data_IF_894061918545
#
_entry.id   IF_894061918545
#
_cell.length_a   1.000
_cell.length_b   1.000
_cell.length_c   1.000
_cell.angle_alpha   90.00
_cell.angle_beta   90.00
_cell.angle_gamma   90.00
#
_symmetry.space_group_name_H-M   'P 1'
#
loop_
_entity.id
_entity.type
_entity.pdbx_description
1 polymer ?
#
# COMPACT_ATOMS: atom_id res chain seq x y z
N UNK A 1 -1.06 -61.52 -24.45
CA UNK A 1 -2.49 -61.95 -24.19
C UNK A 1 -1.98 -63.67 -23.43
N UNK A 2 -2.95 -64.58 -23.64
CA UNK A 2 -3.95 -63.98 -22.87
C UNK A 2 -4.12 -64.61 -21.18
N UNK A 3 -5.80 -64.85 -21.06
CA UNK A 3 -7.19 -64.29 -20.96
C UNK A 3 -7.66 -63.43 -19.95
N UNK A 4 -8.73 -62.66 -19.97
CA UNK A 4 -9.73 -62.49 -20.93
C UNK A 4 -11.16 -62.72 -19.67
N UNK A 5 -11.93 -61.92 -19.36
CA UNK A 5 -13.35 -61.98 -18.64
C UNK A 5 -13.67 -60.92 -18.35
N UNK A 6 -14.73 -59.52 -18.64
CA UNK A 6 -15.36 -59.63 -19.05
C UNK A 6 -16.51 -59.53 -17.89
N UNK A 7 -17.34 -58.09 -17.66
CA UNK A 7 -18.90 -58.16 -16.72
C UNK A 7 -19.29 -57.02 -17.47
N UNK A 8 -20.06 -56.23 -18.07
CA UNK A 8 -20.56 -55.72 -18.19
C UNK A 8 -22.06 -55.43 -17.52
N UNK A 9 -22.16 -53.81 -17.14
CA UNK A 9 -23.55 -53.38 -16.50
C UNK A 9 -23.82 -51.84 -16.77
N UNK A 10 -23.81 -51.41 -18.21
CA UNK A 10 -24.80 -50.22 -18.43
C UNK A 10 -26.47 -50.48 -17.78
N UNK A 11 -26.51 -49.44 -17.14
CA UNK A 11 -28.25 -49.07 -17.05
C UNK A 11 -28.59 -47.80 -16.91
N UNK A 12 -29.03 -47.07 -17.72
CA UNK A 12 -29.91 -46.22 -17.96
C UNK A 12 -30.26 -44.74 -16.73
N UNK A 13 -30.47 -43.63 -16.90
CA UNK A 13 -30.53 -42.98 -18.06
C UNK A 13 -30.42 -41.37 -17.42
N UNK A 14 -30.46 -40.28 -18.42
CA UNK A 14 -30.53 -38.47 -17.67
C UNK A 14 -31.81 -38.56 -16.91
N UNK A 15 -31.73 -37.90 -15.96
CA UNK A 15 -33.01 -36.57 -15.92
C UNK A 15 -32.70 -35.47 -14.73
N UNK A 16 -33.05 -34.31 -14.86
CA UNK A 16 -32.97 -33.12 -13.61
C UNK A 16 -31.88 -32.22 -13.75
N UNK A 17 -32.12 -31.29 -14.40
CA UNK A 17 -31.13 -30.10 -14.47
C UNK A 17 -31.90 -29.52 -12.58
N UNK A 18 -30.79 -28.85 -12.29
CA UNK A 18 -31.10 -28.17 -10.73
C UNK A 18 -29.59 -27.93 -10.24
N UNK A 19 -29.92 -26.49 -9.75
CA UNK A 19 -28.48 -25.58 -9.67
C UNK A 19 -27.80 -25.71 -8.64
N UNK A 20 -26.56 -25.44 -8.95
CA UNK A 20 -25.47 -25.59 -7.89
C UNK A 20 -25.26 -25.39 -6.84
N UNK A 21 -24.80 -26.02 -5.58
CA UNK A 21 -25.21 -25.27 -4.61
C UNK A 21 -24.03 -24.25 -4.25
N UNK A 22 -24.57 -23.08 -4.54
CA UNK A 22 -23.96 -21.72 -4.42
C UNK A 22 -25.46 -20.77 -3.29
N UNK A 23 -25.41 -20.54 -2.60
CA UNK A 23 -26.54 -20.05 -1.46
C UNK A 23 -27.04 -20.63 -0.76
N UNK A 24 -26.57 -20.96 0.49
CA UNK A 24 -27.15 -20.28 1.76
C UNK A 24 -26.18 -20.65 3.05
N UNK A 25 -25.23 -19.87 3.23
CA UNK A 25 -25.21 -19.30 4.71
C UNK A 25 -24.70 -17.72 4.63
N UNK A 26 -25.48 -17.14 6.09
CA UNK A 26 -25.70 -15.68 5.56
C UNK A 26 -25.00 -14.64 5.59
N UNK A 27 -24.73 -13.26 5.37
CA UNK A 27 -23.65 -12.69 5.38
C UNK A 27 -23.40 -11.73 6.92
N UNK A 28 -23.80 -12.42 8.18
CA UNK A 28 -23.06 -11.71 9.32
C UNK A 28 -22.67 -12.40 10.31
N UNK A 29 -22.55 -13.58 10.07
CA UNK A 29 -22.18 -14.55 11.55
C UNK A 29 -20.21 -14.71 11.46
N UNK A 30 -19.68 -13.54 10.64
CA UNK A 30 -18.10 -13.77 10.78
C UNK A 30 -17.72 -12.50 11.84
N UNK A 31 -18.63 -11.56 12.52
CA UNK A 31 -18.70 -10.35 12.79
C UNK A 31 -18.08 -10.34 14.90
N UNK A 32 -18.29 -11.88 15.30
CA UNK A 32 -18.10 -12.14 16.71
C UNK A 32 -16.91 -12.53 16.94
N UNK A 33 -15.62 -12.31 16.71
CA UNK A 33 -14.72 -12.34 17.29
C UNK A 33 -13.61 -10.89 16.93
N UNK A 34 -14.18 -9.54 17.05
CA UNK A 34 -13.16 -8.48 17.00
C UNK A 34 -14.08 -7.72 17.93
N UNK A 35 -14.79 -7.87 19.08
CA UNK A 35 -14.95 -6.79 19.77
C UNK A 35 -14.23 -6.60 21.35
N UNK A 36 -12.93 -7.35 21.08
CA UNK A 36 -12.04 -6.33 22.24
C UNK A 36 -10.65 -6.01 21.52
N UNK A 37 -10.82 -5.02 20.46
CA UNK A 37 -9.88 -4.17 20.31
C UNK A 37 -10.46 -3.09 19.12
N UNK A 38 -10.87 -2.15 19.85
CA UNK A 38 -11.36 -1.11 19.43
C UNK A 38 -10.08 -0.27 18.13
N UNK A 39 -10.04 0.08 17.19
CA UNK A 39 -9.50 0.44 15.97
C UNK A 39 -10.48 1.66 16.01
N UNK A 40 -10.71 2.32 16.96
CA UNK A 40 -11.45 3.60 16.12
C UNK A 40 -10.76 4.21 14.96
N UNK A 41 -10.90 4.64 13.94
CA UNK A 41 -10.38 5.83 13.06
C UNK A 41 -10.53 6.71 13.53
N UNK A 42 -9.35 7.70 13.75
CA UNK A 42 -9.11 8.83 14.03
C UNK A 42 -10.12 9.90 13.85
N UNK A 43 -10.75 10.28 14.44
CA UNK A 43 -11.57 11.32 14.41
C UNK A 43 -10.96 12.76 14.67
N UNK A 44 -10.76 13.30 13.34
CA UNK A 44 -10.00 14.54 13.58
C UNK A 44 -11.20 15.64 13.43
N UNK A 45 -12.02 15.85 14.70
CA UNK A 45 -12.94 16.95 14.37
C UNK A 45 -12.84 18.41 14.03
N UNK A 46 -11.61 18.80 13.91
CA UNK A 46 -11.60 20.39 13.47
C UNK A 46 -10.34 19.95 11.85
N UNK A 47 -10.62 19.14 11.33
CA UNK A 47 -10.15 19.05 10.09
C UNK A 47 -11.04 19.25 9.07
N UNK A 48 -11.68 20.50 8.67
CA UNK A 48 -12.83 20.78 7.47
C UNK A 48 -12.84 19.97 6.42
N UNK A 49 -14.16 19.37 6.41
CA UNK A 49 -13.97 18.00 5.14
C UNK A 49 -13.87 17.91 3.98
N UNK A 50 -13.59 19.20 3.72
CA UNK A 50 -13.09 19.97 2.17
C UNK A 50 -11.86 19.51 1.87
N UNK A 51 -10.98 19.19 2.97
CA UNK A 51 -9.86 18.43 2.26
C UNK A 51 -9.19 17.25 2.01
N UNK A 52 -10.42 16.49 1.50
CA UNK A 52 -10.14 15.02 1.64
C UNK A 52 -10.84 15.10 -0.03
N UNK A 53 -11.92 15.76 -0.27
CA UNK A 53 -12.72 15.81 -1.41
C UNK A 53 -11.93 16.12 -2.69
N UNK A 54 -10.93 16.98 -2.14
CA UNK A 54 -9.93 17.21 -3.38
C UNK A 54 -8.65 16.59 -4.19
N UNK A 55 -8.07 15.24 -3.58
CA UNK A 55 -7.29 14.53 -3.85
C UNK A 55 -7.90 13.79 -4.54
N UNK A 56 -7.84 14.36 -5.43
CA UNK A 56 -8.10 13.57 -6.78
C UNK A 56 -6.59 12.61 -7.14
N UNK A 57 -6.88 11.32 -6.54
CA UNK A 57 -5.67 10.17 -7.43
C UNK A 57 -5.60 10.06 -8.10
N UNK A 58 -4.19 11.04 -8.54
CA UNK A 58 -4.07 10.47 -10.11
C UNK A 58 -5.10 10.27 -11.22
N UNK A 59 -5.46 10.06 -12.42
CA UNK A 59 -6.28 9.31 -13.25
C UNK A 59 -5.66 8.23 -14.04
N UNK A 60 -4.21 7.93 -13.49
CA UNK A 60 -3.60 7.00 -14.10
C UNK A 60 -3.72 5.50 -13.68
N UNK A 61 -3.75 4.50 -14.42
CA UNK A 61 -4.27 3.07 -14.06
C UNK A 61 -3.23 3.09 -12.67
N UNK A 62 -3.44 2.53 -12.02
CA UNK A 62 -2.82 1.75 -10.74
C UNK A 62 -1.23 0.93 -11.13
N UNK A 63 -2.05 -0.09 -12.65
CA UNK A 63 -0.68 -0.88 -12.63
C UNK A 63 0.26 0.08 -13.86
N UNK A 64 0.15 1.10 -14.19
CA UNK A 64 1.15 2.37 -14.74
C UNK A 64 1.66 2.89 -13.95
N UNK A 65 1.24 3.77 -12.80
CA UNK A 65 1.34 3.90 -11.57
C UNK A 65 2.48 3.18 -10.79
N UNK A 66 2.32 1.96 -10.83
CA UNK A 66 3.29 0.93 -9.65
C UNK A 66 4.41 0.64 -10.69
N UNK A 67 4.16 0.56 -11.94
CA UNK A 67 5.34 0.22 -12.94
C UNK A 67 6.43 1.68 -13.22
N UNK A 68 5.83 2.65 -13.53
CA UNK A 68 6.37 4.20 -13.25
C UNK A 68 7.37 4.03 -11.73
N UNK A 69 6.69 3.56 -11.09
CA UNK A 69 7.55 3.97 -9.62
C UNK A 69 8.26 2.74 -9.16
N UNK A 70 7.64 1.45 -9.24
CA UNK A 70 9.05 0.88 -9.06
C UNK A 70 9.81 -0.46 -10.17
N UNK A 71 9.39 -0.37 -11.38
CA UNK A 71 10.51 -1.17 -12.72
C UNK A 71 11.64 -0.63 -11.93
N UNK A 72 11.64 -0.26 -12.16
CA UNK A 72 13.95 0.59 -11.76
C UNK A 72 13.95 -0.07 -10.27
N UNK A 73 13.16 -0.32 -9.52
CA UNK A 73 13.40 -0.90 -8.24
C UNK A 73 14.94 -1.95 -8.40
N UNK A 74 15.95 -1.56 -7.73
CA UNK A 74 17.35 -2.17 -7.64
C UNK A 74 17.51 -3.38 -6.47
N UNK A 75 16.38 -4.32 -6.16
CA UNK A 75 15.96 -5.39 -5.06
C UNK A 75 16.92 -6.75 -6.07
N UNK A 76 17.92 -6.68 -6.61
CA UNK A 76 18.84 -8.20 -7.35
C UNK A 76 18.17 -9.20 -7.76
N UNK A 77 16.71 -9.04 -7.77
CA UNK A 77 16.08 -10.03 -8.48
C UNK A 77 14.35 -9.69 -8.80
N UNK A 78 14.39 -9.81 -10.48
CA UNK A 78 13.23 -9.36 -11.03
C UNK A 78 11.87 -9.80 -10.07
N UNK A 79 11.82 -10.97 -9.88
CA UNK A 79 10.68 -11.45 -8.83
C UNK A 79 10.46 -10.43 -7.73
N UNK A 80 11.13 -9.85 -7.25
CA UNK A 80 11.16 -8.94 -6.40
C UNK A 80 10.71 -7.70 -6.43
N UNK A 81 11.04 -6.82 -7.52
CA UNK A 81 10.18 -5.74 -8.44
C UNK A 81 9.04 -5.88 -8.83
N UNK A 82 8.98 -7.04 -9.38
CA UNK A 82 7.39 -7.56 -9.68
C UNK A 82 6.39 -7.70 -8.94
N UNK A 83 6.92 -8.24 -7.56
CA UNK A 83 6.01 -8.51 -6.42
C UNK A 83 5.76 -6.57 -5.77
N UNK A 84 7.20 -5.87 -5.67
CA UNK A 84 6.41 -4.35 -5.45
C UNK A 84 5.32 -3.55 -6.10
N UNK A 85 5.48 -3.68 -7.14
CA UNK A 85 4.64 -3.25 -8.11
C UNK A 85 3.04 -4.11 -7.70
N UNK A 86 3.18 -5.15 -8.06
CA UNK A 86 1.83 -5.66 -7.62
C UNK A 86 1.06 -5.58 -5.87
N UNK A 87 1.94 -5.50 -5.05
CA UNK A 87 1.62 -4.75 -3.89
C UNK A 87 1.12 -3.41 -3.69
N UNK A 88 1.69 -2.79 -4.72
CA UNK A 88 1.56 -1.40 -4.56
C UNK A 88 0.21 -0.61 -5.26
N UNK A 89 0.13 -2.08 -7.02
CA UNK A 89 -1.23 -1.99 -7.23
C UNK A 89 -2.71 -1.96 -6.66
N UNK A 90 -2.32 -3.24 -5.37
CA UNK A 90 -3.05 -3.52 -4.50
C UNK A 90 -3.08 -2.59 -3.39
N UNK A 91 -2.47 -2.35 -3.22
CA UNK A 91 -2.99 -0.59 -2.10
C UNK A 91 -3.43 0.35 -2.92
N UNK A 92 -2.89 0.84 -4.36
CA UNK A 92 -3.54 1.70 -4.44
C UNK A 92 -5.33 1.14 -4.99
N UNK A 93 -5.59 0.48 -4.98
CA UNK A 93 -7.13 0.08 -5.19
C UNK A 93 -7.73 -0.14 -3.89
N UNK A 94 -6.84 -0.37 -2.85
CA UNK A 94 -7.80 -0.43 -1.58
C UNK A 94 -7.41 0.12 -0.31
N UNK A 95 -6.74 1.87 -0.74
CA UNK A 95 -5.84 2.33 0.51
C UNK A 95 -6.64 2.35 1.95
N UNK A 96 -5.57 2.10 2.41
CA UNK A 96 -5.75 1.88 4.61
C UNK A 96 -6.08 0.35 4.62
N UNK A 97 -6.49 -0.49 3.93
CA UNK A 97 -6.92 -1.93 4.05
C UNK A 97 -5.32 -2.67 4.31
N UNK A 98 -5.67 -3.14 5.40
CA UNK A 98 -4.46 -4.25 5.52
C UNK A 98 -4.49 -5.47 5.06
N UNK A 99 -2.98 -5.78 4.82
CA UNK A 99 -2.37 -7.11 4.03
C UNK A 99 -3.23 -7.72 3.50
N UNK A 100 -3.89 -8.77 4.79
CA UNK A 100 -4.62 -9.83 4.79
C UNK A 100 -5.98 -9.51 3.52
N UNK A 101 -6.50 -7.86 3.74
CA UNK A 101 -7.59 -7.56 3.32
C UNK A 101 -7.26 -7.62 1.52
N UNK A 102 -5.86 -6.93 1.63
CA UNK A 102 -5.40 -6.20 -0.01
C UNK A 102 -5.21 -7.95 -0.79
N UNK A 103 -5.00 -8.79 -0.59
CA UNK A 103 -4.94 -9.58 -0.94
C UNK A 103 -6.10 -11.23 -0.83
N UNK A 104 -6.70 -11.78 -1.82
CA UNK A 104 -7.80 -13.00 -1.55
C UNK A 104 -7.60 -13.98 -1.05
N UNK A 105 -6.17 -14.18 -2.05
CA UNK A 105 -5.39 -15.77 -1.37
C UNK A 105 -4.08 -15.70 -0.51
N UNK A 106 -4.45 -16.78 1.00
CA UNK A 106 -3.25 -16.63 1.45
C UNK A 106 -2.01 -16.84 0.90
N UNK A 107 -1.65 -17.58 -0.26
CA UNK A 107 -0.67 -17.50 -0.44
C UNK A 107 -0.01 -16.17 -0.51
N UNK A 108 -0.79 -14.98 -1.46
CA UNK A 108 -0.53 -13.83 -1.44
C UNK A 108 -0.18 -13.03 -0.11
N UNK A 109 -1.25 -13.13 0.93
CA UNK A 109 -0.89 -12.54 2.16
C UNK A 109 0.93 -12.81 2.43
N UNK A 110 1.30 -14.46 2.36
CA UNK A 110 2.27 -14.85 3.11
C UNK A 110 3.52 -14.13 1.79
N UNK A 111 3.34 -14.28 0.49
CA UNK A 111 4.11 -13.61 0.07
C UNK A 111 4.73 -12.15 -0.01
N UNK A 112 3.59 -11.57 0.55
CA UNK A 112 3.59 -9.88 0.47
C UNK A 112 4.68 -9.49 2.12
N UNK A 113 4.33 -10.66 3.45
CA UNK A 113 4.36 -10.75 4.84
C UNK A 113 6.55 -11.23 4.57
N UNK A 114 6.64 -11.80 3.44
CA UNK A 114 8.21 -12.68 3.32
C UNK A 114 9.11 -11.22 2.58
N UNK A 115 7.89 -10.49 1.67
CA UNK A 115 8.20 -9.78 0.74
C UNK A 115 9.47 -8.41 1.78
N UNK A 116 8.04 -7.88 2.61
CA UNK A 116 8.53 -6.83 3.92
C UNK A 116 9.65 -7.45 4.94
N UNK A 117 9.56 -8.42 5.12
CA UNK A 117 10.60 -9.11 5.93
C UNK A 117 12.15 -9.54 5.13
N UNK A 118 11.97 -9.19 4.04
CA UNK A 118 13.30 -9.68 3.23
C UNK A 118 14.46 -8.69 3.30
N UNK A 119 15.33 -9.22 4.12
CA UNK A 119 16.81 -8.56 3.90
C UNK A 119 17.31 -7.87 2.81
N UNK A 120 17.25 -8.24 1.69
CA UNK A 120 17.27 -7.83 0.53
C UNK A 120 16.43 -6.85 -0.30
N UNK A 121 15.15 -6.63 0.21
CA UNK A 121 14.18 -5.17 0.00
C UNK A 121 14.31 -4.37 1.54
N UNK A 122 15.47 -3.34 1.03
CA UNK A 122 15.75 -2.18 1.75
C UNK A 122 14.75 -1.11 0.69
N UNK A 123 14.78 0.03 1.80
CA UNK A 123 14.16 1.11 1.53
C UNK A 123 14.77 1.94 0.12
N UNK A 124 15.97 2.28 0.39
CA UNK A 124 17.17 2.46 -0.84
C UNK A 124 16.96 2.06 -2.38
N UNK A 125 17.15 0.76 -2.02
CA UNK A 125 16.86 -0.52 -3.59
C UNK A 125 15.39 -0.08 -4.11
N UNK A 126 14.51 -0.21 -2.91
CA UNK A 126 12.76 -0.28 -3.42
C UNK A 126 12.70 1.31 -4.44
N UNK A 127 13.34 2.47 -3.58
CA UNK A 127 13.07 3.73 -4.10
C UNK A 127 14.21 4.53 -5.44
N UNK A 128 14.95 3.35 -5.84
CA UNK A 128 16.30 3.55 -6.66
C UNK A 128 15.81 4.31 -8.18
N UNK A 129 15.44 3.65 -8.56
CA UNK A 129 14.74 4.14 -10.41
C UNK A 129 13.29 5.13 -10.06
N UNK A 130 12.60 5.29 -9.01
CA UNK A 130 11.94 6.42 -8.57
C UNK A 130 13.21 7.67 -8.16
N UNK A 131 13.96 7.81 -7.02
CA UNK A 131 14.74 8.50 -6.95
C UNK A 131 15.61 9.43 -8.78
N UNK A 132 16.07 8.17 -9.25
CA UNK A 132 16.16 8.71 -10.53
C UNK A 132 15.48 9.93 -11.26
N UNK A 133 14.30 9.58 -11.70
CA UNK A 133 13.20 10.17 -12.37
C UNK A 133 12.48 11.37 -11.76
N UNK A 134 12.67 11.21 -10.29
CA UNK A 134 12.37 12.77 -10.17
C UNK A 134 13.14 13.53 -9.60
N UNK A 135 14.56 13.38 -9.59
CA UNK A 135 15.71 14.06 -10.01
C UNK A 135 15.78 14.53 -11.50
N UNK A 136 15.71 13.36 -12.52
CA UNK A 136 15.67 14.16 -14.01
C UNK A 136 14.16 15.03 -13.92
N UNK A 137 13.15 14.83 -13.49
CA UNK A 137 11.77 15.89 -13.51
C UNK A 137 12.33 16.97 -12.56
N UNK A 138 12.97 17.24 -11.61
CA UNK A 138 13.88 18.52 -10.86
C UNK A 138 14.67 19.27 -12.33
N UNK A 139 15.56 18.74 -13.27
CA UNK A 139 15.98 19.35 -14.29
C UNK A 139 15.28 19.99 -15.30
N UNK A 140 14.00 19.51 -15.18
CA UNK A 140 13.41 20.86 -16.39
C UNK A 140 13.30 21.94 -15.77
N UNK A 141 13.03 23.01 -17.02
CA UNK A 141 13.03 24.42 -16.83
C UNK A 141 12.20 25.11 -15.36
N UNK A 142 12.67 25.77 -14.47
CA UNK A 142 11.43 26.18 -13.79
C UNK A 142 11.43 26.83 -12.01
N UNK A 143 10.92 27.18 -11.48
CA UNK A 143 11.25 26.85 -9.72
C UNK A 143 10.64 25.92 -9.28
N UNK A 144 11.73 25.08 -8.86
CA UNK A 144 11.15 23.78 -7.72
C UNK A 144 11.59 24.01 -6.27
N UNK A 145 10.52 24.14 -5.65
CA UNK A 145 10.45 24.21 -4.37
C UNK A 145 10.83 22.47 -3.43
N UNK A 146 11.16 22.45 -2.75
CA UNK A 146 12.26 21.40 -1.62
C UNK A 146 11.30 21.74 -0.22
N UNK A 147 9.98 21.30 -0.02
CA UNK A 147 9.33 21.58 1.52
C UNK A 147 10.00 20.04 2.10
N UNK A 148 10.92 20.73 3.54
CA UNK A 148 11.23 20.36 4.34
C UNK A 148 10.35 20.05 5.79
N UNK A 149 10.02 18.77 6.18
CA UNK A 149 9.38 18.86 7.43
C UNK A 149 9.80 17.18 8.25
N UNK A 150 9.24 16.97 9.15
CA UNK A 150 9.79 15.92 10.27
C UNK A 150 8.23 15.37 11.33
N UNK A 151 7.89 14.40 10.72
CA UNK A 151 6.75 13.92 11.17
C UNK A 151 7.22 12.86 12.18
N UNK A 152 6.59 12.31 13.49
CA UNK A 152 6.75 11.47 14.31
C UNK A 152 5.47 9.89 13.85
N UNK A 153 6.16 8.96 13.68
CA UNK A 153 5.20 7.89 13.47
C UNK A 153 5.37 7.07 14.79
N UNK A 154 4.14 7.02 15.48
CA UNK A 154 3.54 6.37 16.45
C UNK A 154 2.98 5.13 16.56
N UNK A 155 3.97 3.97 17.40
CA UNK A 155 3.33 2.57 17.19
C UNK A 155 2.77 2.54 19.11
N UNK A 156 1.48 2.44 19.36
CA UNK A 156 1.01 2.01 20.62
C UNK A 156 1.14 0.67 20.92
N UNK A 157 1.73 0.16 20.31
CA UNK A 157 1.69 -1.55 20.49
C UNK A 157 1.70 -1.60 22.06
N UNK A 158 1.45 -3.28 22.23
CA UNK A 158 1.41 -3.68 23.55
C UNK A 158 2.57 -4.76 24.00
N UNK A 159 3.69 -4.59 23.26
CA UNK A 159 5.37 -5.34 22.99
C UNK A 159 6.05 -4.63 22.21
N UNK A 160 6.78 -4.69 22.74
CA UNK A 160 8.15 -3.97 22.31
C UNK A 160 8.35 -4.49 20.95
N UNK A 161 8.83 -3.43 19.44
CA UNK A 161 9.43 -3.56 18.26
C UNK A 161 10.68 -3.19 18.11
N UNK A 162 11.44 -4.21 17.72
CA UNK A 162 12.99 -4.34 17.65
C UNK A 162 13.15 -3.23 16.55
N UNK A 163 14.23 -2.31 16.58
CA UNK A 163 14.62 -0.83 15.78
C UNK A 163 14.01 -0.15 15.90
N UNK A 164 12.56 0.40 16.83
CA UNK A 164 12.41 1.51 16.91
C UNK A 164 12.44 2.35 18.53
N UNK A 165 12.41 3.33 18.19
CA UNK A 165 12.59 4.44 19.30
C UNK A 165 12.14 4.31 20.38
N UNK A 166 12.08 5.34 21.39
CA UNK A 166 10.72 6.23 22.31
C UNK A 166 10.48 7.24 21.29
N UNK A 167 9.56 7.49 21.66
CA UNK A 167 8.93 8.92 21.35
C UNK A 167 7.87 9.97 22.43
N UNK A 168 8.00 11.27 22.23
CA UNK A 168 6.84 11.79 23.30
C UNK A 168 7.75 11.35 24.81
N UNK A 169 6.75 11.88 25.78
CA UNK A 169 7.21 11.71 26.99
C UNK A 169 7.82 10.42 27.77
N UNK A 170 8.23 8.86 26.92
CA UNK A 170 8.74 7.94 27.39
C UNK A 170 7.50 6.93 28.56
N UNK A 171 6.19 7.49 27.70
CA UNK A 171 4.60 6.60 28.67
C UNK A 171 5.59 4.96 28.14
N UNK A 172 5.40 4.09 28.95
CA UNK A 172 5.75 2.72 29.21
C UNK A 172 4.46 2.32 27.68
N UNK A 173 5.91 1.99 26.90
CA UNK A 173 4.89 1.42 25.27
C UNK A 173 4.72 2.21 24.48
N UNK A 174 5.38 3.05 24.31
CA UNK A 174 5.22 3.84 23.28
C UNK A 174 6.23 4.24 22.28
N UNK A 175 6.76 3.64 21.47
CA UNK A 175 7.61 3.43 20.45
C UNK A 175 7.37 4.14 18.64
N UNK A 176 8.58 4.41 18.43
CA UNK A 176 7.99 5.20 16.91
C UNK A 176 9.61 5.89 16.39
N UNK A 177 9.73 6.39 15.25
CA UNK A 177 10.90 6.95 15.02
C UNK A 177 10.21 8.38 14.29
N UNK A 178 11.23 9.33 14.30
CA UNK A 178 11.07 10.39 13.38
C UNK A 178 11.28 10.02 12.04
N UNK A 179 10.45 10.60 10.70
CA UNK A 179 10.59 10.86 9.47
C UNK A 179 10.77 12.09 8.76
N UNK A 180 12.02 12.31 8.78
CA UNK A 180 12.19 13.49 8.36
C UNK A 180 12.22 13.59 6.70
N UNK A 181 11.44 13.93 6.03
CA UNK A 181 11.11 14.13 4.63
C UNK A 181 11.09 15.03 4.06
N UNK A 182 11.66 15.11 2.38
CA UNK A 182 11.61 16.43 1.33
C UNK A 182 10.02 15.86 0.42
N UNK A 183 9.97 17.15 0.62
CA UNK A 183 8.63 16.43 -0.90
C UNK A 183 8.97 17.51 -2.03
N UNK A 184 9.11 17.48 -3.15
CA UNK A 184 9.47 18.48 -4.20
C UNK A 184 8.32 18.71 -5.17
N UNK A 185 7.58 20.12 -5.34
CA UNK A 185 6.90 20.16 -6.58
C UNK A 185 7.15 22.12 -7.07
N UNK A 186 6.69 21.67 -8.41
CA UNK A 186 6.87 22.51 -9.27
C UNK A 186 5.69 23.39 -9.71
N UNK A 187 6.18 24.69 -9.93
CA UNK A 187 4.68 25.56 -9.92
C UNK A 187 4.56 26.89 -9.11
N UNK A 188 5.14 26.35 -8.15
CA UNK A 188 4.60 27.50 -6.81
C UNK A 188 5.05 28.99 -7.39
N UNK A 189 4.16 29.41 -6.99
CA UNK A 189 3.78 31.19 -7.52
C UNK A 189 3.82 31.34 -8.87
N UNK A 190 3.42 30.72 -9.84
CA UNK A 190 2.74 31.03 -10.98
C UNK A 190 1.00 30.96 -10.50
N UNK A 191 1.08 32.26 -10.69
CA UNK A 191 -0.68 32.69 -11.00
C UNK A 191 -1.19 32.66 -11.35
N UNK A 192 -2.01 31.23 -11.91
CA UNK A 192 -3.52 31.40 -12.93
C UNK A 192 -3.77 32.56 -12.70
N UNK A 193 -4.52 33.12 -13.73
CA UNK A 193 -5.12 34.56 -14.02
C UNK A 193 -6.42 34.71 -13.91
N UNK A 194 -7.02 33.23 -13.75
CA UNK A 194 -8.52 32.76 -13.17
C UNK A 194 -8.26 32.17 -11.93
N UNK A 195 -9.26 33.16 -10.88
CA UNK A 195 -9.59 32.35 -9.94
C UNK A 195 -9.39 31.52 -8.65
N UNK A 196 -8.45 30.97 -8.50
CA UNK A 196 -7.55 30.09 -7.66
C UNK A 196 -6.96 30.72 -6.35
N UNK A 197 -7.49 30.94 -5.27
CA UNK A 197 -6.41 31.18 -4.05
C UNK A 197 -5.21 31.15 -3.98
N UNK A 198 -5.40 29.73 -4.33
CA UNK A 198 -3.93 28.77 -3.73
C UNK A 198 -3.98 28.46 -5.53
N UNK A 199 -2.05 28.60 -6.55
CA UNK A 199 -1.74 28.67 -7.77
C UNK A 199 -1.78 26.76 -7.01
N UNK A 200 -2.16 25.93 -8.32
CA UNK A 200 -1.60 24.33 -8.53
C UNK A 200 -0.37 23.89 -8.28
N UNK A 201 -0.03 23.09 -7.59
CA UNK A 201 1.23 22.46 -7.80
C UNK A 201 1.34 21.15 -8.35
N UNK A 202 2.58 21.02 -9.06
CA UNK A 202 3.05 19.64 -9.86
C UNK A 202 3.82 19.12 -8.58
N UNK A 203 3.39 17.93 -8.33
CA UNK A 203 3.93 16.68 -7.40
C UNK A 203 5.34 16.32 -8.02
N UNK A 204 6.54 16.30 -8.02
CA UNK A 204 7.93 16.10 -8.33
C UNK A 204 7.75 14.58 -7.65
N UNK A 205 8.22 14.89 -6.72
CA UNK A 205 7.76 13.48 -6.12
C UNK A 205 8.99 13.77 -4.02
N UNK A 206 9.12 12.61 -3.41
CA UNK A 206 9.15 12.87 -2.02
C UNK A 206 10.23 11.78 -1.47
N UNK A 207 11.22 12.11 -0.41
CA UNK A 207 11.67 11.22 0.08
C UNK A 207 12.14 11.48 1.36
N UNK A 208 12.09 10.19 2.23
CA UNK A 208 12.12 10.21 3.68
C UNK A 208 13.60 9.70 4.07
N UNK A 209 13.95 10.12 5.15
CA UNK A 209 14.80 9.68 6.19
C UNK A 209 14.12 9.55 7.48
N UNK A 210 13.98 7.77 8.09
CA UNK A 210 13.43 7.52 9.59
C UNK A 210 14.72 7.04 10.09
N UNK A 211 14.55 7.94 11.67
CA UNK A 211 15.40 7.64 12.47
C UNK A 211 15.01 7.51 13.83
N UNK A 212 15.43 6.27 14.22
CA UNK A 212 14.75 5.94 15.49
C UNK A 212 15.14 6.93 16.59
N UNK A 213 14.18 7.35 17.19
CA UNK A 213 14.43 8.11 18.72
C UNK A 213 15.25 7.51 19.46
N UNK A 214 16.13 8.00 20.52
CA UNK A 214 16.88 7.47 21.16
C UNK A 214 16.35 7.39 22.30
#
# INVERSE_FOLDING_TARGET
MPRRGKGEGSIFQREGGGPSPLLNLKPWEADQLTSSLDFSPCHYPHLNPVWFETMELHPEDPVQWASLHFAEAELGDARRVKRAEGMAVAMLRAPGESLPRLFMHPREVKAAYRFLDNPHVDPEGLHAGYRQRVRGAMQAPGTCLRIEDSSEFSYSGRQPVGGLGFIGNAREGLQGFVLHSVLAVRGWGKTDTEKRKHPGVEVLGWRGKATACA
#
